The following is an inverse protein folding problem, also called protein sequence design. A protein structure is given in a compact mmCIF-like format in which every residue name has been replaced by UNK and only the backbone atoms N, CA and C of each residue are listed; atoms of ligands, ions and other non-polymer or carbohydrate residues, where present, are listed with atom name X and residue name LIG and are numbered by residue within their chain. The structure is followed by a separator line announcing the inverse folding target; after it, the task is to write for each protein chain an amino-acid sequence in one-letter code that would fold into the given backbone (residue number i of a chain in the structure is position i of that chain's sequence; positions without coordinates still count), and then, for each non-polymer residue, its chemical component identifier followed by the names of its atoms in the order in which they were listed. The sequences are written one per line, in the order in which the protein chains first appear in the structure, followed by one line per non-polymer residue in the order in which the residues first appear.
data_IF_943123174828
#
_entry.id   IF_943123174828
#
_cell.length_a   1.000
_cell.length_b   1.000
_cell.length_c   1.000
_cell.angle_alpha   90.00
_cell.angle_beta   90.00
_cell.angle_gamma   90.00
#
_symmetry.space_group_name_H-M   'P 1'
#
loop_
_entity.id
_entity.type
_entity.pdbx_description
1 polymer ?
#
# COMPACT_ATOMS: atom_id res chain seq x y z
N UNK A 1 -6.18 -15.85 1.52
CA UNK A 1 -5.96 -14.51 2.66
C UNK A 1 -6.61 -15.40 3.77
N UNK A 2 -5.55 -15.57 5.34
CA UNK A 2 -6.48 -15.60 6.48
C UNK A 2 -7.39 -14.66 6.78
N UNK A 3 -8.19 -14.87 7.60
CA UNK A 3 -8.99 -13.53 8.27
C UNK A 3 -8.20 -12.89 8.99
N UNK A 4 -7.54 -11.71 8.14
CA UNK A 4 -7.14 -10.34 8.80
C UNK A 4 -7.64 -9.13 9.05
N UNK A 5 -7.28 -8.53 9.93
CA UNK A 5 -8.01 -7.30 10.29
C UNK A 5 -6.71 -6.07 9.76
N UNK A 6 -6.52 -4.72 8.86
CA UNK A 6 -5.98 -3.73 8.79
C UNK A 6 -6.43 -2.63 10.59
N UNK A 7 -5.37 -3.11 11.08
CA UNK A 7 -5.54 -2.36 12.67
C UNK A 7 -5.06 -0.40 12.52
N UNK A 8 -4.53 -0.27 11.59
CA UNK A 8 -4.35 1.02 11.51
C UNK A 8 -3.92 1.26 9.68
N UNK A 9 -3.81 2.39 9.24
CA UNK A 9 -3.91 2.97 7.87
C UNK A 9 -3.10 4.62 7.80
N UNK A 10 -2.21 4.81 7.53
CA UNK A 10 -1.40 6.06 7.56
C UNK A 10 -1.14 6.53 5.99
N UNK A 11 -1.96 7.39 5.40
CA UNK A 11 -1.93 7.91 4.58
C UNK A 11 -0.85 9.50 4.25
N UNK A 12 0.73 8.98 4.26
CA UNK A 12 1.83 10.08 3.91
C UNK A 12 1.80 10.78 2.21
N UNK A 13 2.09 11.55 2.32
CA UNK A 13 2.59 12.47 1.21
C UNK A 13 3.77 11.72 0.38
N UNK A 14 4.68 10.55 0.43
CA UNK A 14 5.23 9.79 -0.19
C UNK A 14 4.31 8.77 -0.32
N UNK A 15 4.46 8.14 0.95
CA UNK A 15 3.83 6.62 1.36
C UNK A 15 2.63 6.35 1.91
N UNK A 16 1.63 5.61 1.69
CA UNK A 16 0.52 5.21 2.50
C UNK A 16 0.69 3.80 2.87
N UNK A 17 0.48 3.27 4.31
CA UNK A 17 0.75 2.21 4.88
C UNK A 17 -0.20 2.30 5.60
N UNK A 18 -0.04 0.49 5.90
CA UNK A 18 -1.59 0.05 6.02
C UNK A 18 -0.38 -1.15 7.03
N UNK A 19 -1.26 -1.26 8.53
CA UNK A 19 -0.76 -2.10 9.80
C UNK A 19 -1.82 -3.42 9.88
N UNK A 20 -1.41 -4.81 9.59
CA UNK A 20 -1.99 -5.75 10.48
C UNK A 20 -2.10 -6.05 11.34
N UNK A 21 -3.22 -6.67 11.44
CA UNK A 21 -3.42 -7.53 13.30
C UNK A 21 -1.87 -8.50 13.95
N UNK A 22 -1.48 -9.03 12.53
CA UNK A 22 -0.09 -9.91 12.99
C UNK A 22 1.01 -8.78 13.34
N UNK A 23 0.87 -7.23 13.22
CA UNK A 23 2.10 -6.44 13.31
C UNK A 23 2.70 -6.61 11.65
N UNK A 24 2.42 -7.51 10.61
CA UNK A 24 2.79 -7.17 8.85
C UNK A 24 1.91 -5.36 8.92
N UNK A 25 3.71 -4.67 8.24
CA UNK A 25 3.33 -3.49 7.71
C UNK A 25 3.26 -3.45 6.09
N UNK A 26 2.69 -3.38 5.47
CA UNK A 26 2.76 -2.61 4.12
C UNK A 26 3.07 -1.84 3.54
N UNK A 27 3.71 -0.90 2.90
CA UNK A 27 3.90 0.45 2.11
C UNK A 27 3.49 0.53 0.44
N UNK A 28 2.87 1.58 0.23
CA UNK A 28 2.87 1.61 -1.45
C UNK A 28 3.28 3.08 -1.45
N UNK A 29 3.68 3.57 -2.30
CA UNK A 29 3.64 5.11 -3.16
C UNK A 29 2.70 5.87 -3.23
N UNK A 30 2.29 6.81 -2.74
CA UNK A 30 0.91 7.53 -2.51
C UNK A 30 0.79 8.38 -3.90
N UNK A 31 0.23 8.01 -4.73
CA UNK A 31 -0.49 8.25 -5.90
C UNK A 31 -0.84 10.08 -5.81
N UNK A 32 -0.36 10.99 -6.01
CA UNK A 32 -0.89 12.15 -6.46
C UNK A 32 -1.52 12.24 -7.79
N UNK A 33 -2.28 11.43 -8.23
CA UNK A 33 -2.99 11.09 -9.75
C UNK A 33 -3.65 12.22 -9.83
N UNK A 34 -4.10 13.22 -10.46
CA UNK A 34 -5.06 14.15 -11.15
C UNK A 34 -5.93 15.54 -10.21
N UNK A 35 -4.78 15.54 -8.97
CA UNK A 35 -5.57 16.04 -7.89
C UNK A 35 -4.69 17.68 -7.99
N UNK A 36 -5.42 18.85 -8.57
CA UNK A 36 -4.80 20.04 -9.24
C UNK A 36 -4.44 21.08 -7.92
N UNK A 37 -5.11 20.40 -6.49
CA UNK A 37 -4.44 20.86 -5.06
C UNK A 37 -3.93 19.48 -4.47
N UNK A 38 -2.66 20.36 -3.63
CA UNK A 38 -1.49 19.47 -2.79
C UNK A 38 -2.39 18.13 -1.86
N UNK A 39 -3.43 18.51 -1.43
CA UNK A 39 -4.26 17.25 -0.78
C UNK A 39 -5.44 17.22 -1.88
N UNK A 40 -5.49 15.56 -2.37
CA UNK A 40 -6.58 14.92 -2.10
C UNK A 40 -7.17 14.98 -0.58
N UNK A 41 -8.37 14.83 -0.14
CA UNK A 41 -9.32 14.98 1.72
C UNK A 41 -9.51 13.18 0.82
N UNK A 42 -9.34 12.28 1.93
CA UNK A 42 -10.46 10.74 1.97
C UNK A 42 -11.28 11.35 2.28
N UNK A 43 -12.18 11.09 1.77
CA UNK A 43 -13.65 10.83 2.05
C UNK A 43 -14.30 9.89 3.30
N UNK A 44 -13.43 9.26 3.90
CA UNK A 44 -13.35 8.08 5.09
C UNK A 44 -12.23 8.60 5.98
N UNK A 45 -12.12 10.00 6.47
CA UNK A 45 -11.31 10.00 7.39
C UNK A 45 -11.30 9.13 8.91
N UNK A 46 -10.59 8.70 9.38
CA UNK A 46 -10.67 7.56 10.54
C UNK A 46 -11.48 6.89 10.55
N UNK A 47 -11.90 6.31 9.36
CA UNK A 47 -12.55 4.84 9.03
C UNK A 47 -12.27 3.75 8.49
N UNK A 48 -11.03 4.22 8.26
CA UNK A 48 -10.23 3.42 7.13
C UNK A 48 -9.85 2.20 8.01
N UNK A 49 -9.86 1.01 8.41
CA UNK A 49 -9.40 -0.55 8.92
C UNK A 49 -10.45 -1.54 8.42
N UNK A 50 -10.31 -2.31 9.07
CA UNK A 50 -11.02 -3.24 8.76
C UNK A 50 -10.53 -4.84 8.38
N UNK A 51 -11.72 -5.19 7.71
CA UNK A 51 -11.45 -6.34 7.45
C UNK A 51 -10.48 -6.44 5.95
N UNK A 52 -9.15 -6.98 6.08
CA UNK A 52 -8.49 -6.73 5.12
C UNK A 52 -8.61 -7.23 3.43
N UNK A 53 -9.10 -7.90 3.35
CA UNK A 53 -9.43 -8.43 1.81
C UNK A 53 -10.31 -7.54 1.21
N UNK A 54 -11.28 -6.76 2.25
CA UNK A 54 -11.90 -5.48 1.64
C UNK A 54 -10.71 -4.23 1.27
N UNK A 55 -10.36 -4.08 2.08
CA UNK A 55 -8.74 -3.01 1.59
C UNK A 55 -8.05 -3.27 0.49
N UNK A 56 -8.00 -4.49 0.74
CA UNK A 56 -7.10 -4.95 -0.96
C UNK A 56 -7.63 -4.34 -1.84
N UNK A 57 -9.25 -5.18 -2.10
CA UNK A 57 -9.65 -5.08 -3.21
C UNK A 57 -9.83 -3.43 -3.79
N UNK A 58 -9.11 -2.53 -2.80
CA UNK A 58 -9.22 -1.03 -3.12
C UNK A 58 -7.78 -1.15 -4.00
N UNK A 59 -7.02 -1.87 -4.59
CA UNK A 59 -6.14 -1.71 -5.29
C UNK A 59 -6.23 -1.36 -6.82
N UNK A 60 -8.09 -1.92 -7.18
CA UNK A 60 -7.86 -1.94 -8.38
C UNK A 60 -9.42 -1.03 -8.47
N UNK A 61 -9.24 0.33 -7.12
CA UNK A 61 -10.12 1.60 -7.70
C UNK A 61 -9.27 2.74 -8.05
N UNK A 62 -9.69 3.16 -9.59
CA UNK A 62 -9.50 4.61 -10.13
C UNK A 62 -8.92 5.36 -9.52
N UNK A 63 -9.27 6.20 -8.35
CA UNK A 63 -8.45 7.03 -7.29
C UNK A 63 -7.23 6.28 -6.89
N UNK A 64 -6.35 7.24 -6.86
CA UNK A 64 -4.73 7.10 -6.61
C UNK A 64 -4.93 6.72 -4.94
N UNK A 65 -5.69 7.61 -4.27
CA UNK A 65 -5.10 7.47 -2.78
C UNK A 65 -5.56 6.27 -2.36
N UNK A 66 -6.91 5.22 -2.73
CA UNK A 66 -7.78 4.38 -2.12
C UNK A 66 -7.36 2.93 -3.07
N UNK A 67 -6.20 3.30 -4.13
CA UNK A 67 -5.80 2.34 -4.79
C UNK A 67 -4.17 2.16 -4.08
N UNK A 68 -3.65 3.28 -3.47
CA UNK A 68 -2.53 3.01 -2.21
C UNK A 68 -2.72 2.24 -1.42
N UNK A 69 -4.06 3.08 -0.68
CA UNK A 69 -4.09 2.32 0.39
C UNK A 69 -4.57 0.09 0.46
N UNK A 70 -4.95 -0.26 -1.23
CA UNK A 70 -5.40 -1.16 -1.23
C UNK A 70 -4.27 -2.15 -1.53
N UNK A 71 -2.89 -1.51 -2.12
CA UNK A 71 -1.46 -1.85 -2.53
C UNK A 71 -0.91 -2.02 -1.15
N UNK A 72 -1.21 -1.13 -0.35
CA UNK A 72 -0.10 -1.05 1.03
C UNK A 72 -0.73 -2.40 1.49
N UNK A 73 -2.39 -2.69 1.65
CA UNK A 73 -2.60 -3.66 2.19
C UNK A 73 -2.07 -4.84 2.15
N UNK A 74 -2.28 -5.39 0.21
CA UNK A 74 -1.63 -6.25 -0.30
C UNK A 74 -0.26 -6.55 -0.16
N UNK A 75 0.38 -5.70 -0.21
CA UNK A 75 1.99 -5.75 0.46
C UNK A 75 2.39 -5.78 2.37
N UNK A 76 1.01 -5.77 2.86
CA UNK A 76 1.49 -5.74 3.95
C UNK A 76 1.24 -7.75 4.25
N UNK A 77 0.41 -8.03 3.68
CA UNK A 77 0.09 -9.74 3.60
C UNK A 77 1.01 -10.43 3.05
N UNK A 78 2.15 -10.27 1.94
CA UNK A 78 3.07 -10.44 0.68
C UNK A 78 4.25 -10.49 1.68
N UNK A 79 4.78 -9.21 2.37
CA UNK A 79 5.91 -9.10 2.57
C UNK A 79 6.82 -10.14 3.32
N UNK A 80 5.99 -10.01 4.50
CA UNK A 80 6.48 -11.16 6.02
C UNK A 80 7.15 -12.17 4.96
N UNK A 81 8.38 -12.54 5.41
CA UNK A 81 8.95 -13.64 4.96
C UNK A 81 9.22 -14.00 3.77
N UNK A 82 9.48 -12.76 2.97
CA UNK A 82 10.11 -12.90 1.60
C UNK A 82 11.34 -12.62 1.70
N UNK A 83 12.19 -13.91 0.86
CA UNK A 83 13.87 -13.32 1.15
C UNK A 83 14.20 -12.27 0.12
N UNK A 84 14.90 -11.67 0.12
CA UNK A 84 15.85 -10.72 -0.99
C UNK A 84 16.99 -10.45 -1.02
N UNK A 85 17.45 -10.25 -2.03
CA UNK A 85 19.06 -10.09 -2.37
C UNK A 85 19.36 -8.55 -2.25
N UNK A 86 20.55 -8.37 -1.50
CA UNK A 86 21.44 -7.32 -1.69
C UNK A 86 21.77 -6.55 -3.16
N UNK A 87 21.44 -5.55 -3.40
CA UNK A 87 22.36 -5.17 -4.27
C UNK A 87 21.99 -3.90 -5.27
N UNK A 88 22.50 -3.23 -5.85
CA UNK A 88 21.44 -2.38 -6.98
C UNK A 88 20.67 -3.01 -8.26
N UNK A 89 19.37 -2.60 -8.47
CA UNK A 89 18.82 -3.45 -9.47
C UNK A 89 19.64 -3.48 -10.81
N UNK A 90 20.05 -2.32 -11.48
CA UNK A 90 20.72 -2.44 -12.21
C UNK A 90 21.69 -3.41 -12.47
N UNK A 91 22.24 -4.16 -11.53
CA UNK A 91 23.13 -5.07 -11.43
C UNK A 91 22.19 -6.28 -11.65
N UNK A 92 21.76 -6.75 -11.38
CA UNK A 92 20.37 -7.77 -11.50
C UNK A 92 19.82 -7.82 -13.24
N UNK A 93 19.61 -6.66 -13.52
CA UNK A 93 19.20 -6.51 -15.22
C UNK A 93 20.32 -6.71 -15.88
N UNK A 94 20.07 -6.96 -16.86
CA UNK A 94 21.01 -7.72 -18.13
C UNK A 94 20.40 -6.40 -19.23
N UNK A 95 20.60 -5.14 -19.09
CA UNK A 95 21.15 -3.84 -20.01
C UNK A 95 21.26 -4.21 -21.09
N UNK A 96 20.55 -4.11 -21.96
CA UNK A 96 21.51 -3.75 -23.51
C UNK A 96 21.37 -2.23 -23.80
N UNK A 97 22.03 -2.00 -24.82
CA UNK A 97 21.99 -0.50 -25.92
C UNK A 97 20.83 -0.46 -26.49
#
# INVERSE_FOLDING_TARGET
MKKRTVVDVRIGLGYTAALLDDGSLGLAYSLKSGAFHCCEISEKPGELGGNAWDLARLALAPRGMDSAVGVATVNAAVNPGVEAEQGDVLEFLKLQP
#
